data_IF_401449099455
#
_entry.id   IF_401449099455
#
_cell.length_a   1.000
_cell.length_b   1.000
_cell.length_c   1.000
_cell.angle_alpha   90.00
_cell.angle_beta   90.00
_cell.angle_gamma   90.00
#
_symmetry.space_group_name_H-M   'P 1'
#
loop_
_entity.id
_entity.type
_entity.pdbx_description
1 polymer ?
#
# COMPACT_ATOMS: atom_id res chain seq x y z
N UNK A 1 -12.54 -13.88 17.78
CA UNK A 1 -13.66 -12.56 17.13
C UNK A 1 -14.34 -11.49 18.01
N UNK A 2 -15.05 -11.98 18.73
CA UNK A 2 -15.83 -11.31 19.65
C UNK A 2 -15.14 -10.16 20.81
N UNK A 3 -13.97 -10.73 21.40
CA UNK A 3 -13.04 -10.24 22.01
C UNK A 3 -12.23 -9.16 21.85
N UNK A 4 -11.75 -8.98 20.38
CA UNK A 4 -11.16 -7.94 19.63
C UNK A 4 -12.15 -6.97 19.77
N UNK A 5 -12.75 -7.00 19.12
CA UNK A 5 -14.25 -6.22 19.00
C UNK A 5 -15.06 -5.41 20.27
N UNK A 6 -14.84 -5.82 21.28
CA UNK A 6 -14.88 -5.69 22.27
C UNK A 6 -14.02 -4.66 23.42
N UNK A 7 -12.53 -4.96 22.59
CA UNK A 7 -11.22 -4.26 22.88
C UNK A 7 -11.21 -2.94 22.38
N UNK A 8 -11.74 -3.15 21.10
CA UNK A 8 -12.01 -2.11 19.83
C UNK A 8 -12.83 -0.84 20.50
N UNK A 9 -14.13 -1.30 21.00
CA UNK A 9 -15.17 -0.93 21.28
C UNK A 9 -14.67 0.61 22.87
N UNK A 10 -13.59 -0.38 23.92
CA UNK A 10 -13.29 0.26 24.60
C UNK A 10 -11.84 1.49 24.68
N UNK A 11 -11.37 1.30 23.87
CA UNK A 11 -10.21 2.00 22.93
C UNK A 11 -10.31 3.91 22.98
N UNK A 12 -9.64 4.37 24.24
CA UNK A 12 -9.32 5.52 23.57
C UNK A 12 -8.81 5.98 22.25
N UNK A 13 -9.26 7.46 21.83
CA UNK A 13 -9.05 7.75 20.25
C UNK A 13 -7.24 7.79 20.41
N UNK A 14 -6.48 8.18 21.48
CA UNK A 14 -5.24 8.36 21.87
C UNK A 14 -4.71 7.27 21.69
N UNK A 15 -5.28 6.11 22.34
CA UNK A 15 -4.67 4.24 22.31
C UNK A 15 -4.85 4.22 20.93
N UNK A 16 -5.95 4.34 20.10
CA UNK A 16 -6.23 3.75 18.90
C UNK A 16 -4.91 4.39 17.97
N UNK A 17 -4.73 5.59 17.94
CA UNK A 17 -3.55 6.43 16.92
C UNK A 17 -1.95 5.62 17.56
N UNK A 18 -1.84 5.46 18.65
CA UNK A 18 -0.51 4.74 19.19
C UNK A 18 -0.63 3.58 18.64
N UNK A 19 -1.57 2.43 18.45
CA UNK A 19 -1.39 1.19 17.87
C UNK A 19 -1.39 1.79 16.38
N UNK A 20 -2.34 2.55 15.42
CA UNK A 20 -1.96 2.53 13.77
C UNK A 20 -1.02 2.96 13.79
N UNK A 21 0.19 3.92 14.68
CA UNK A 21 1.23 4.70 14.36
C UNK A 21 2.14 2.46 14.40
N UNK A 22 1.89 2.27 15.76
CA UNK A 22 2.99 0.95 15.72
C UNK A 22 2.61 -0.16 14.95
N UNK A 23 1.28 -0.47 14.17
CA UNK A 23 1.06 -1.11 13.17
C UNK A 23 1.93 0.24 12.04
N UNK A 24 1.39 0.75 11.39
CA UNK A 24 2.65 1.49 10.34
C UNK A 24 3.74 1.62 10.23
N UNK A 25 4.21 1.64 11.29
CA UNK A 25 5.96 1.31 11.54
C UNK A 25 6.40 -0.25 11.20
N UNK A 26 6.09 -0.86 11.58
CA UNK A 26 6.17 -2.64 11.53
C UNK A 26 6.38 -2.61 10.04
N UNK A 27 4.75 -2.24 9.54
CA UNK A 27 4.45 -2.72 7.80
C UNK A 27 6.01 -1.75 7.14
N UNK A 28 6.25 -0.05 7.69
CA UNK A 28 7.53 0.16 6.66
C UNK A 28 8.36 -0.36 7.05
N UNK A 29 8.92 -0.90 8.25
CA UNK A 29 10.02 -2.01 8.33
C UNK A 29 10.07 -2.89 7.48
N UNK A 30 8.60 -3.71 6.77
CA UNK A 30 8.58 -5.31 6.56
C UNK A 30 8.37 -5.04 4.87
N UNK A 31 8.26 -3.76 4.53
CA UNK A 31 8.29 -3.38 2.68
C UNK A 31 9.87 -2.97 2.80
N UNK A 32 10.71 -2.18 3.59
CA UNK A 32 11.74 -1.85 3.52
C UNK A 32 12.60 -2.70 3.55
N UNK A 33 12.11 -3.98 3.90
CA UNK A 33 13.05 -5.55 3.85
C UNK A 33 12.65 -6.10 2.23
N UNK A 34 11.87 -5.99 1.99
CA UNK A 34 10.84 -6.32 0.78
C UNK A 34 11.51 -5.65 -0.27
N UNK A 35 11.94 -4.88 -0.45
CA UNK A 35 11.92 -3.72 -2.06
C UNK A 35 13.28 -3.96 -2.13
N UNK A 36 14.52 -4.27 -1.16
CA UNK A 36 15.90 -5.28 -1.51
C UNK A 36 15.76 -5.88 -2.70
N UNK A 37 15.03 -6.82 -2.26
CA UNK A 37 14.68 -8.73 -2.62
C UNK A 37 13.87 -7.95 -3.86
N UNK A 38 12.90 -7.80 -3.92
CA UNK A 38 12.19 -7.62 -5.61
C UNK A 38 13.08 -6.54 -7.09
N UNK A 39 13.86 -5.76 -6.17
CA UNK A 39 15.37 -4.67 -7.07
C UNK A 39 16.37 -6.38 -7.17
N UNK A 40 16.68 -6.74 -7.19
CA UNK A 40 17.39 -8.58 -6.92
C UNK A 40 16.98 -8.83 -7.67
N UNK A 41 15.72 -9.33 -7.83
CA UNK A 41 14.73 -10.48 -8.53
C UNK A 41 14.29 -9.67 -10.28
N UNK A 42 14.34 -8.57 -10.13
CA UNK A 42 14.00 -7.43 -11.51
C UNK A 42 15.43 -7.41 -11.97
N UNK A 43 16.31 -7.11 -11.25
CA UNK A 43 17.84 -7.24 -12.28
C UNK A 43 18.36 -8.67 -12.86
N UNK A 44 17.85 -9.63 -11.70
CA UNK A 44 17.91 -10.79 -12.14
C UNK A 44 16.89 -11.30 -13.62
N UNK A 45 15.88 -11.01 -13.29
CA UNK A 45 14.89 -11.21 -14.80
C UNK A 45 15.66 -10.21 -15.84
N UNK A 46 15.86 -9.27 -15.75
CA UNK A 46 16.42 -8.44 -16.87
C UNK A 46 17.36 -9.25 -17.42
N UNK A 47 18.52 -9.38 -16.97
CA UNK A 47 19.96 -10.15 -17.55
C UNK A 47 19.42 -11.71 -17.93
N UNK A 48 18.49 -12.30 -17.77
CA UNK A 48 17.73 -13.40 -18.53
C UNK A 48 17.21 -12.89 -19.64
N UNK A 49 16.04 -12.09 -19.67
CA UNK A 49 15.52 -11.11 -20.65
C UNK A 49 16.29 -10.73 -21.79
N UNK A 50 17.34 -9.69 -21.25
CA UNK A 50 18.28 -9.12 -22.39
C UNK A 50 19.40 -10.56 -23.15
N UNK A 51 19.40 -11.86 -22.39
CA UNK A 51 20.13 -13.05 -23.38
C UNK A 51 19.66 -13.87 -23.65
N UNK A 52 17.93 -13.48 -23.55
CA UNK A 52 17.00 -14.31 -24.97
C UNK A 52 16.72 -14.00 -25.62
N UNK A 53 16.41 -12.14 -25.35
CA UNK A 53 16.00 -11.69 -26.27
C UNK A 53 16.62 -11.15 -28.04
N UNK A 54 17.56 -11.64 -28.11
CA UNK A 54 18.50 -11.56 -29.81
C UNK A 54 18.07 -12.50 -30.24
N UNK A 55 18.33 -13.86 -29.41
CA UNK A 55 17.82 -15.32 -29.88
C UNK A 55 16.40 -15.46 -30.16
N UNK A 56 15.52 -14.80 -29.44
CA UNK A 56 13.35 -14.97 -29.45
C UNK A 56 13.59 -13.99 -30.75
N UNK A 57 14.26 -12.65 -30.98
CA UNK A 57 14.02 -12.13 -31.98
C UNK A 57 14.46 -12.60 -33.33
N UNK A 58 15.56 -13.20 -33.70
CA UNK A 58 15.84 -13.80 -34.97
C UNK A 58 14.89 -14.78 -35.12
N UNK A 59 14.09 -15.19 -34.15
CA UNK A 59 13.76 -16.72 -34.66
C UNK A 59 12.19 -16.41 -34.98
N UNK A 60 11.29 -14.77 -34.47
CA UNK A 60 10.50 -14.60 -35.05
C UNK A 60 10.43 -13.87 -36.30
N UNK A 61 11.78 -13.45 -36.53
CA UNK A 61 12.36 -12.71 -38.05
C UNK A 61 12.30 -13.98 -39.10
N UNK A 62 12.79 -14.68 -38.66
CA UNK A 62 12.73 -15.96 -39.68
C UNK A 62 11.57 -17.11 -39.92
N UNK A 63 10.21 -16.63 -38.96
CA UNK A 63 9.08 -16.94 -38.98
C UNK A 63 9.49 -18.84 -39.07
N UNK A 64 10.80 -18.92 -38.21
CA UNK A 64 10.53 -20.31 -37.38
C UNK A 64 10.24 -20.63 -36.67
N UNK A 65 8.49 -20.78 -36.20
CA UNK A 65 7.54 -21.60 -35.11
C UNK A 65 8.83 -22.91 -34.81
N UNK A 66 9.37 -23.28 -35.24
CA UNK A 66 9.69 -24.60 -34.65
C UNK A 66 10.64 -25.00 -33.42
N UNK A 67 11.07 -23.86 -33.32
CA UNK A 67 11.53 -23.09 -31.34
C UNK A 67 10.49 -23.50 -30.64
N UNK A 68 9.62 -23.97 -30.48
CA UNK A 68 8.37 -23.94 -29.46
C UNK A 68 9.34 -23.37 -27.42
N UNK A 69 10.01 -24.13 -27.63
CA UNK A 69 10.74 -23.90 -26.40
C UNK A 69 11.16 -22.72 -26.26
N UNK A 70 12.21 -21.95 -26.88
CA UNK A 70 12.66 -20.42 -26.48
C UNK A 70 11.56 -19.46 -26.79
N UNK A 71 10.67 -19.47 -27.71
CA UNK A 71 9.78 -18.69 -27.58
C UNK A 71 8.51 -19.18 -26.28
N UNK A 72 8.63 -20.07 -25.57
CA UNK A 72 7.80 -20.07 -24.40
C UNK A 72 8.65 -20.01 -23.33
N UNK A 73 10.21 -20.08 -23.34
CA UNK A 73 10.73 -19.17 -21.65
C UNK A 73 10.67 -17.84 -22.16
N UNK A 74 11.05 -17.19 -23.80
CA UNK A 74 10.92 -15.73 -23.49
C UNK A 74 9.29 -15.34 -23.04
N UNK A 75 8.54 -16.29 -23.36
CA UNK A 75 7.47 -15.40 -22.99
C UNK A 75 7.16 -15.60 -21.34
N UNK A 76 7.29 -16.64 -20.87
CA UNK A 76 7.78 -16.84 -19.11
C UNK A 76 8.56 -15.95 -18.56
N UNK A 77 9.81 -15.72 -19.18
CA UNK A 77 10.45 -14.34 -18.57
C UNK A 77 10.13 -12.96 -18.43
N UNK A 78 9.55 -12.56 -19.98
CA UNK A 78 9.03 -11.56 -20.23
C UNK A 78 7.58 -11.31 -19.31
N UNK A 79 7.10 -12.58 -18.87
CA UNK A 79 5.57 -12.31 -17.61
C UNK A 79 6.27 -12.24 -16.35
N UNK A 80 7.14 -13.27 -15.63
CA UNK A 80 7.81 -12.93 -14.74
C UNK A 80 8.41 -11.61 -14.67
N UNK A 81 9.18 -10.70 -15.14
CA UNK A 81 9.92 -9.84 -15.37
C UNK A 81 8.62 -8.64 -15.27
N UNK A 82 7.26 -8.78 -15.61
CA UNK A 82 6.34 -7.89 -15.87
C UNK A 82 5.72 -8.11 -14.39
N UNK A 83 5.17 -8.78 -14.10
CA UNK A 83 5.03 -9.21 -12.71
C UNK A 83 5.97 -8.18 -11.40
N UNK A 84 7.35 -8.40 -11.29
CA UNK A 84 8.03 -8.43 -10.97
C UNK A 84 7.89 -6.71 -10.62
N UNK A 85 8.52 -6.22 -11.93
CA UNK A 85 8.71 -4.99 -11.73
C UNK A 85 7.32 -4.23 -10.99
N UNK A 86 5.98 -5.21 -11.26
CA UNK A 86 4.53 -4.03 -11.06
C UNK A 86 4.59 -4.51 -9.07
N UNK A 87 4.96 -5.71 -9.08
CA UNK A 87 5.33 -5.65 -7.48
C UNK A 87 6.25 -4.45 -6.93
N UNK A 88 7.27 -4.41 -7.81
CA UNK A 88 8.33 -3.54 -6.96
C UNK A 88 7.55 -1.83 -6.83
N UNK A 89 7.40 -1.90 -7.96
CA UNK A 89 6.46 -0.26 -8.11
C UNK A 89 5.43 -0.27 -7.09
N UNK A 90 4.47 -1.16 -6.91
CA UNK A 90 3.64 -1.45 -5.56
C UNK A 90 4.48 -1.18 -3.86
N UNK A 91 5.19 -2.14 -4.00
CA UNK A 91 5.85 -1.96 -3.13
C UNK A 91 6.45 -0.63 -3.04
N UNK A 92 7.26 0.17 -3.48
CA UNK A 92 7.50 1.79 -3.39
C UNK A 92 6.56 2.55 -2.91
N UNK A 93 5.51 2.69 -3.94
CA UNK A 93 4.49 3.31 -3.40
C UNK A 93 3.76 2.97 -2.07
N UNK A 94 3.60 1.54 -1.73
CA UNK A 94 3.26 1.38 -0.31
C UNK A 94 4.40 2.30 0.72
N UNK A 95 5.19 1.72 0.37
CA UNK A 95 6.46 2.65 1.34
C UNK A 95 6.09 3.88 1.86
N UNK A 96 6.21 4.83 0.47
CA UNK A 96 5.62 6.09 0.46
C UNK A 96 4.32 6.48 0.89
N UNK A 97 3.52 5.74 0.74
CA UNK A 97 2.48 6.48 1.93
C UNK A 97 1.90 5.83 3.23
N UNK A 98 3.42 5.06 3.36
CA UNK A 98 3.40 4.61 4.93
C UNK A 98 4.55 5.13 5.45
N UNK A 99 5.67 6.09 4.79
CA UNK A 99 6.54 7.24 5.09
C UNK A 99 5.01 8.16 5.51
N UNK A 100 4.37 8.71 4.93
CA UNK A 100 3.43 9.59 5.30
C UNK A 100 2.46 9.23 6.22
N UNK A 101 1.94 8.41 6.27
CA UNK A 101 0.98 7.69 6.93
C UNK A 101 1.55 7.48 8.99
N UNK A 102 3.26 7.50 8.76
CA UNK A 102 3.68 7.28 9.86
C UNK A 102 4.07 8.42 10.28
N UNK A 103 4.54 9.73 9.57
CA UNK A 103 4.42 11.22 9.93
C UNK A 103 3.34 11.69 10.47
N UNK A 104 1.95 11.43 9.78
CA UNK A 104 0.90 12.09 9.92
C UNK A 104 0.57 11.59 11.46
N UNK A 105 0.60 10.45 11.80
CA UNK A 105 0.35 9.37 13.47
C UNK A 105 0.97 9.49 14.45
N UNK A 106 2.48 10.11 13.88
CA UNK A 106 3.32 10.25 15.08
C UNK A 106 3.41 12.24 15.62
N UNK A 107 2.50 12.46 14.52
CA UNK A 107 2.35 14.31 14.48
C UNK A 107 1.02 14.31 15.61
N UNK A 108 0.16 13.17 15.34
CA UNK A 108 -1.44 13.02 16.12
C UNK A 108 -0.78 12.49 17.56
N UNK A 109 -0.21 11.60 18.11
CA UNK A 109 0.21 10.94 18.99
C UNK A 109 1.06 12.35 19.79
N UNK A 110 1.75 13.18 19.25
CA UNK A 110 2.42 14.11 20.17
C UNK A 110 1.70 15.30 20.63
N UNK A 111 1.19 15.51 19.37
CA UNK A 111 0.40 16.86 19.16
C UNK A 111 -1.47 16.98 19.58
N UNK A 112 -1.80 16.23 19.59
CA UNK A 112 -2.93 15.15 19.98
C UNK A 112 -4.07 15.25 18.83
N UNK A 113 -4.83 14.97 19.16
CA UNK A 113 -6.33 14.30 18.13
C UNK A 113 -7.09 15.66 17.78
N UNK A 114 -7.32 17.18 18.19
CA UNK A 114 -7.79 17.97 17.94
C UNK A 114 -7.60 18.62 16.51
N UNK A 115 -7.87 20.30 16.57
CA UNK A 115 -7.14 20.78 15.15
C UNK A 115 -5.94 21.22 15.91
N UNK A 116 -5.16 20.71 14.53
CA UNK A 116 -3.98 21.03 14.72
C UNK A 116 -3.26 22.19 13.63
N UNK A 117 -3.76 21.85 12.03
CA UNK A 117 -3.23 22.66 11.12
C UNK A 117 -4.15 22.65 9.50
N UNK A 118 -4.56 23.15 8.83
CA UNK A 118 -5.06 23.16 7.35
C UNK A 118 -4.97 21.21 7.30
N UNK A 119 -4.00 20.87 7.65
CA UNK A 119 -3.77 19.75 6.88
C UNK A 119 -3.86 18.72 7.69
N UNK A 120 -4.09 19.27 9.07
CA UNK A 120 -4.23 17.91 10.04
C UNK A 120 -5.83 18.50 10.73
N UNK A 121 -6.82 18.79 10.22
CA UNK A 121 -8.24 18.82 11.14
C UNK A 121 -8.75 17.83 12.27
N UNK A 122 -9.75 18.44 13.22
CA UNK A 122 -10.35 18.09 14.51
C UNK A 122 -11.16 16.85 13.97
N UNK A 123 -10.10 15.57 14.64
CA UNK A 123 -10.93 13.93 13.93
C UNK A 123 -11.63 13.85 15.61
N UNK A 124 -11.47 14.48 16.58
CA UNK A 124 -12.63 14.76 17.60
C UNK A 124 -14.10 15.34 17.28
N UNK A 125 -13.99 16.14 16.24
CA UNK A 125 -14.88 17.30 15.46
C UNK A 125 -16.41 16.26 15.84
N UNK A 126 -16.35 14.81 15.25
CA UNK A 126 -17.44 14.73 14.77
C UNK A 126 -18.56 13.73 16.19
N UNK A 127 -17.44 13.68 17.53
CA UNK A 127 -17.65 13.26 18.49
C UNK A 127 -18.29 13.73 19.22
N UNK A 128 -17.52 14.95 19.36
CA UNK A 128 -18.05 16.66 20.04
C UNK A 128 -19.18 16.76 19.73
N UNK A 129 -19.61 16.83 18.50
CA UNK A 129 -21.17 17.09 17.48
C UNK A 129 -22.07 15.84 18.13
N UNK A 130 -21.61 14.81 18.14
CA UNK A 130 -22.81 13.83 18.71
C UNK A 130 -23.05 14.01 20.39
N UNK A 131 -22.25 14.23 21.50
CA UNK A 131 -22.05 14.76 22.27
C UNK A 131 -22.61 15.71 22.59
N UNK A 132 -22.81 16.89 21.67
CA UNK A 132 -23.96 17.87 21.63
C UNK A 132 -25.21 17.73 21.63
N UNK A 133 -25.53 16.77 21.01
CA UNK A 133 -26.93 16.02 20.19
C UNK A 133 -26.90 16.41 18.75
N UNK A 134 -26.19 16.96 18.11
CA UNK A 134 -25.95 16.90 16.89
C UNK A 134 -25.24 15.52 15.68
N UNK A 135 -25.79 15.64 14.64
CA UNK A 135 -25.69 14.32 13.62
C UNK A 135 -24.02 14.36 13.93
N UNK A 136 -24.11 12.60 13.64
CA UNK A 136 -22.91 12.00 13.47
C UNK A 136 -22.65 12.13 11.70
N UNK A 137 -21.49 11.99 11.45
CA UNK A 137 -20.75 11.90 10.12
C UNK A 137 -22.16 10.96 9.01
N UNK A 138 -22.02 9.93 9.64
CA UNK A 138 -23.29 9.36 9.03
C UNK A 138 -24.48 9.85 8.76
N UNK A 139 -25.02 10.26 10.11
CA UNK A 139 -25.93 10.95 10.10
C UNK A 139 -26.57 12.02 8.70
N UNK A 140 -25.66 12.94 9.08
CA UNK A 140 -25.19 14.11 7.63
C UNK A 140 -25.68 13.13 6.43
N UNK A 141 -24.74 12.74 6.28
CA UNK A 141 -24.69 11.45 4.66
C UNK A 141 -26.04 11.18 4.46
N UNK A 142 -26.62 10.22 4.76
CA UNK A 142 -28.15 9.64 5.01
C UNK A 142 -28.94 10.59 4.83
N UNK A 143 -28.70 12.07 5.31
CA UNK A 143 -29.84 13.26 5.14
C UNK A 143 -29.67 13.87 3.56
N UNK A 144 -28.15 13.91 2.99
CA UNK A 144 -27.65 14.55 2.08
C UNK A 144 -28.28 13.55 0.84
N UNK A 145 -28.24 12.44 0.96
CA UNK A 145 -28.95 10.89 -0.10
C UNK A 145 -30.24 11.18 -0.24
N UNK A 146 -31.03 11.95 0.91
CA UNK A 146 -32.68 11.45 0.94
C UNK A 146 -33.34 13.10 0.66
N UNK A 147 -32.19 14.19 0.10
CA UNK A 147 -32.80 14.94 -0.57
C UNK A 147 -31.91 15.26 -2.06
#
# INVERSE_FOLDING_TARGET
>A
MHEEYELLLNLTPEEMATQILAKRRLLADQISIIIPDLEDSVERLQQEYEEIFPRYREIDNQKERKNSEIISNFKTIREKLRNEKKSLEAAIRISKESDSAVAYWTKRVNEGMGELDSEHPDLLRFSKAVRSGEKSRAGIKKMQKNK
#
